data_IF_619343590652
#
_entry.id   IF_619343590652
#
_cell.length_a   1.000
_cell.length_b   1.000
_cell.length_c   1.000
_cell.angle_alpha   90.00
_cell.angle_beta   90.00
_cell.angle_gamma   90.00
#
_symmetry.space_group_name_H-M   'P 1'
#
loop_
_entity.id
_entity.type
_entity.pdbx_description
1 polymer ?
#
# COMPACT_ATOMS: atom_id res chain seq x y z
N UNK A 1 34.82 12.92 -72.04
CA UNK A 1 35.75 13.42 -71.51
C UNK A 1 35.61 11.99 -70.25
N UNK A 2 37.10 11.67 -69.97
CA UNK A 2 37.26 10.36 -69.00
C UNK A 2 36.41 9.46 -68.32
N UNK A 3 36.27 8.27 -68.70
CA UNK A 3 36.16 7.15 -67.52
C UNK A 3 37.65 6.97 -66.95
N UNK A 4 37.12 6.14 -65.76
CA UNK A 4 36.58 4.98 -65.71
C UNK A 4 36.52 3.81 -64.33
N UNK A 5 35.93 2.89 -64.16
CA UNK A 5 36.21 1.46 -63.11
C UNK A 5 36.30 1.90 -61.97
N UNK A 6 35.49 1.06 -61.44
CA UNK A 6 35.24 -0.58 -60.97
C UNK A 6 35.80 -0.27 -59.22
N UNK A 7 35.09 -1.05 -58.39
CA UNK A 7 35.61 -2.34 -57.67
C UNK A 7 33.86 -2.11 -56.30
N UNK A 8 33.93 -3.58 -56.15
CA UNK A 8 33.27 -3.91 -55.35
C UNK A 8 34.64 -4.06 -53.69
N UNK A 9 34.06 -4.15 -52.63
CA UNK A 9 34.14 -4.84 -51.48
C UNK A 9 33.87 -4.79 -49.95
N UNK A 10 32.97 -5.22 -49.27
CA UNK A 10 32.87 -5.44 -48.11
C UNK A 10 32.55 -4.53 -47.06
N UNK A 11 31.93 -5.22 -46.23
CA UNK A 11 31.62 -4.58 -44.47
C UNK A 11 33.18 -4.37 -44.02
N UNK A 12 32.93 -3.36 -42.76
CA UNK A 12 33.32 -4.21 -41.70
C UNK A 12 32.48 -3.63 -40.67
N UNK A 13 32.60 -4.30 -39.52
CA UNK A 13 31.62 -4.09 -38.27
C UNK A 13 32.84 -3.13 -37.63
N UNK A 14 32.21 -2.44 -36.72
CA UNK A 14 32.97 -2.24 -35.40
C UNK A 14 32.78 -0.74 -34.68
N UNK A 15 31.69 -1.24 -33.66
CA UNK A 15 31.59 -0.07 -32.14
C UNK A 15 31.59 1.08 -32.57
N UNK A 16 30.99 1.31 -31.63
CA UNK A 16 30.92 3.03 -30.69
C UNK A 16 30.09 4.19 -31.37
N UNK A 17 28.51 3.67 -30.71
CA UNK A 17 27.91 5.51 -31.03
C UNK A 17 26.93 5.66 -29.59
N UNK A 18 28.06 6.52 -28.93
CA UNK A 18 27.66 7.33 -27.61
C UNK A 18 26.18 7.89 -28.26
N UNK A 19 25.34 7.26 -27.51
CA UNK A 19 23.88 7.94 -27.43
C UNK A 19 24.22 9.06 -26.36
N UNK A 20 24.15 10.10 -26.28
CA UNK A 20 23.64 11.29 -26.22
C UNK A 20 22.53 11.30 -25.26
N UNK A 21 22.52 11.44 -24.20
CA UNK A 21 20.73 11.45 -23.46
C UNK A 21 20.66 12.66 -23.75
N UNK A 22 20.13 12.83 -24.23
CA UNK A 22 19.22 14.33 -24.40
C UNK A 22 18.35 14.71 -22.79
N UNK A 23 18.75 16.04 -22.31
CA UNK A 23 18.62 15.92 -21.34
C UNK A 23 16.95 16.92 -21.33
N UNK A 24 16.08 16.11 -21.45
CA UNK A 24 14.63 16.72 -21.38
C UNK A 24 14.05 17.04 -19.96
N UNK A 25 14.37 18.47 -19.68
CA UNK A 25 14.09 19.61 -18.62
C UNK A 25 12.25 18.74 -18.52
N UNK A 26 11.87 18.03 -17.21
CA UNK A 26 10.89 17.92 -16.41
C UNK A 26 11.01 18.58 -15.17
N UNK A 27 9.94 19.33 -14.63
CA UNK A 27 10.06 19.92 -13.76
C UNK A 27 10.86 19.03 -12.27
N UNK A 28 10.81 19.40 -11.22
CA UNK A 28 11.23 18.79 -9.97
C UNK A 28 9.86 18.81 -9.22
N UNK A 29 9.48 17.32 -9.53
CA UNK A 29 8.40 16.82 -8.30
C UNK A 29 9.14 16.19 -7.02
N UNK A 30 8.51 16.15 -6.08
CA UNK A 30 9.25 15.22 -4.64
C UNK A 30 10.81 14.79 -4.95
N UNK A 31 11.29 14.59 -4.46
CA UNK A 31 12.53 13.49 -4.73
C UNK A 31 13.21 13.21 -5.56
N UNK A 32 14.42 13.34 -5.84
CA UNK A 32 15.34 12.82 -6.64
C UNK A 32 15.24 11.27 -6.59
N UNK A 33 16.08 10.85 -7.76
CA UNK A 33 16.20 9.45 -8.54
C UNK A 33 16.28 8.55 -7.19
N UNK A 34 15.83 7.84 -6.39
CA UNK A 34 15.77 7.06 -5.74
C UNK A 34 16.19 5.86 -5.98
N UNK A 35 17.59 5.42 -6.27
CA UNK A 35 17.86 4.03 -6.76
C UNK A 35 17.38 2.98 -5.91
N UNK A 36 17.28 1.43 -5.53
CA UNK A 36 17.54 0.62 -4.83
C UNK A 36 18.58 0.82 -3.57
N UNK A 37 19.75 1.19 -4.35
CA UNK A 37 20.82 1.26 -3.41
C UNK A 37 21.11 2.83 -2.44
N UNK A 38 20.35 3.35 -3.24
CA UNK A 38 20.36 4.49 -1.90
C UNK A 38 19.00 4.16 -0.87
N UNK A 39 17.87 3.43 -1.40
CA UNK A 39 16.95 3.35 -0.26
C UNK A 39 17.46 2.47 0.94
N UNK A 40 18.52 0.92 0.23
CA UNK A 40 18.95 0.09 0.83
C UNK A 40 20.10 1.06 2.00
N UNK A 41 21.07 1.85 1.65
CA UNK A 41 21.80 2.77 2.08
C UNK A 41 20.90 3.67 3.35
N UNK A 42 19.76 4.33 3.16
CA UNK A 42 18.91 5.57 4.01
C UNK A 42 18.85 4.33 5.00
N UNK A 43 17.93 3.20 4.58
CA UNK A 43 17.12 2.24 5.43
C UNK A 43 18.53 1.70 6.43
N UNK A 44 19.22 1.14 6.12
CA UNK A 44 20.39 0.44 7.15
C UNK A 44 20.96 1.87 7.75
N UNK A 45 21.05 2.89 7.42
CA UNK A 45 21.63 4.31 8.72
C UNK A 45 20.90 4.16 9.64
N UNK A 46 19.23 4.42 9.27
CA UNK A 46 18.25 4.64 10.15
C UNK A 46 17.89 3.21 11.00
N UNK A 47 18.28 1.93 10.17
CA UNK A 47 17.36 0.49 10.70
C UNK A 47 18.80 -0.38 11.10
N UNK A 48 19.77 -0.07 11.95
CA UNK A 48 21.17 -1.04 12.25
C UNK A 48 20.61 -2.31 11.63
N UNK A 49 19.88 -2.79 12.09
CA UNK A 49 19.43 -4.34 11.99
C UNK A 49 19.26 -4.66 10.85
N UNK A 50 18.14 -4.23 9.75
CA UNK A 50 18.19 -3.68 8.37
C UNK A 50 18.28 -5.04 7.84
N UNK A 51 18.17 -6.39 7.44
CA UNK A 51 18.72 -7.20 6.55
C UNK A 51 19.04 -6.79 5.29
N UNK A 52 18.69 -5.94 4.65
CA UNK A 52 19.06 -5.80 2.93
C UNK A 52 18.02 -6.30 1.92
N UNK A 53 17.00 -7.46 2.56
CA UNK A 53 16.10 -7.92 1.93
C UNK A 53 15.20 -7.08 1.21
N UNK A 54 14.53 -6.23 1.43
CA UNK A 54 13.85 -5.39 0.75
C UNK A 54 13.67 -6.03 -1.06
N UNK A 55 12.51 -5.87 -1.38
CA UNK A 55 12.16 -6.05 -2.76
C UNK A 55 11.73 -4.47 -3.44
N UNK A 56 11.83 -4.42 -4.56
CA UNK A 56 11.45 -2.90 -5.34
C UNK A 56 10.73 -3.04 -6.45
N UNK A 57 9.68 -2.32 -6.90
CA UNK A 57 9.26 -2.25 -8.09
C UNK A 57 9.35 -0.85 -8.62
N UNK A 58 10.25 -0.87 -9.86
CA UNK A 58 11.00 0.15 -10.43
C UNK A 58 9.77 0.73 -11.58
N UNK A 59 9.48 1.64 -11.48
CA UNK A 59 8.81 1.96 -12.99
C UNK A 59 9.62 3.68 -13.47
N UNK A 60 9.82 3.45 -14.61
CA UNK A 60 10.93 4.61 -15.25
C UNK A 60 11.70 4.83 -14.53
N UNK A 61 12.59 4.13 -14.16
CA UNK A 61 13.85 4.32 -13.42
C UNK A 61 13.48 4.99 -11.41
N UNK A 62 12.30 4.78 -11.72
CA UNK A 62 11.95 5.30 -9.87
C UNK A 62 11.63 4.09 -9.13
N UNK A 63 12.08 3.91 -7.98
CA UNK A 63 11.21 2.98 -6.76
C UNK A 63 9.38 3.34 -6.74
N UNK A 64 8.49 2.58 -6.94
CA UNK A 64 7.33 3.06 -6.77
C UNK A 64 6.57 2.17 -5.94
N UNK A 65 6.99 1.36 -5.60
CA UNK A 65 6.96 -0.13 -4.96
C UNK A 65 7.23 -0.64 -4.02
N UNK A 66 7.68 -0.22 -2.87
CA UNK A 66 8.34 -1.17 -1.79
C UNK A 66 8.23 -1.85 -0.88
N UNK A 67 8.60 -3.46 -0.68
CA UNK A 67 8.80 -4.81 0.10
C UNK A 67 9.54 -4.82 1.28
N UNK A 68 8.94 -4.54 2.27
CA UNK A 68 9.82 -4.61 3.81
C UNK A 68 9.44 -5.77 4.23
N UNK A 69 8.85 -6.89 3.81
CA UNK A 69 8.14 -7.72 5.07
C UNK A 69 9.19 -8.62 5.45
N UNK A 70 9.15 -8.43 6.74
CA UNK A 70 9.96 -9.29 7.60
C UNK A 70 11.33 -8.47 8.23
N UNK A 71 11.61 -7.73 7.41
CA UNK A 71 12.78 -6.40 7.76
C UNK A 71 12.58 -6.08 8.97
N UNK A 72 13.51 -5.85 10.08
CA UNK A 72 13.60 -5.14 11.05
C UNK A 72 13.64 -3.73 11.25
N UNK A 73 13.09 -3.26 10.14
CA UNK A 73 12.64 -2.18 9.85
C UNK A 73 11.86 -1.50 11.41
N UNK A 74 12.38 -0.17 11.80
CA UNK A 74 11.01 0.51 12.69
C UNK A 74 11.25 1.82 12.51
N UNK A 75 11.66 2.31 11.73
CA UNK A 75 12.27 4.33 11.35
C UNK A 75 11.75 3.94 10.10
N UNK A 76 10.91 4.55 9.52
CA UNK A 76 10.39 5.15 7.85
C UNK A 76 11.07 6.29 7.54
N UNK A 77 11.58 7.24 7.95
CA UNK A 77 12.13 8.29 8.00
C UNK A 77 12.04 8.66 6.70
N UNK A 78 13.15 7.73 6.14
CA UNK A 78 14.24 7.57 4.87
C UNK A 78 13.12 7.71 3.65
N UNK A 79 11.54 7.30 4.15
CA UNK A 79 10.92 7.40 2.85
C UNK A 79 9.75 8.43 2.69
N UNK A 80 9.83 9.66 3.61
CA UNK A 80 9.05 10.23 3.84
C UNK A 80 9.03 11.40 2.59
N UNK A 81 9.80 11.22 1.29
CA UNK A 81 10.12 12.06 0.62
C UNK A 81 10.21 11.30 -1.12
N UNK A 82 9.46 9.94 -0.93
CA UNK A 82 9.21 8.72 -1.60
C UNK A 82 7.92 9.30 -2.48
N UNK A 83 8.35 9.21 -3.72
CA UNK A 83 6.63 9.10 -4.77
C UNK A 83 6.40 7.23 -4.62
N UNK A 84 6.13 6.62 -3.29
CA UNK A 84 6.04 5.43 -3.57
C UNK A 84 4.41 5.45 -3.89
N UNK A 85 3.57 4.54 -4.27
CA UNK A 85 2.78 3.98 -4.65
C UNK A 85 2.10 2.39 -4.17
N UNK A 86 2.84 1.95 -3.67
CA UNK A 86 2.61 0.28 -2.73
C UNK A 86 3.41 0.71 -1.80
N UNK A 87 3.47 0.04 -0.61
CA UNK A 87 4.16 -0.32 0.38
C UNK A 87 4.12 -1.44 1.88
N UNK A 88 4.60 -2.56 1.99
CA UNK A 88 4.33 -3.61 2.55
C UNK A 88 5.17 -3.61 3.58
N UNK A 89 4.95 -3.42 4.93
CA UNK A 89 5.97 -3.66 5.94
C UNK A 89 5.15 -4.50 6.73
N UNK A 90 4.64 -5.83 6.53
CA UNK A 90 4.06 -7.10 7.26
C UNK A 90 5.54 -7.44 7.98
N UNK A 91 5.10 -8.08 9.70
CA UNK A 91 5.64 -8.52 10.23
C UNK A 91 7.15 -7.53 10.65
N UNK A 92 6.97 -6.23 10.45
CA UNK A 92 8.31 -5.36 10.68
C UNK A 92 7.88 -4.68 12.38
N UNK A 93 8.86 -4.34 12.64
CA UNK A 93 8.75 -3.47 13.82
C UNK A 93 8.50 -2.19 14.12
N UNK A 94 7.66 -1.68 12.55
CA UNK A 94 7.18 -0.35 12.92
C UNK A 94 6.01 0.43 13.79
N UNK A 95 6.15 1.49 14.31
CA UNK A 95 4.50 2.09 15.30
C UNK A 95 4.36 2.77 14.52
N UNK A 96 5.20 3.82 14.12
CA UNK A 96 4.99 5.78 14.15
C UNK A 96 4.75 5.43 11.89
N UNK A 97 3.64 5.85 11.72
CA UNK A 97 3.72 6.18 10.55
C UNK A 97 3.36 7.52 9.86
N UNK A 98 3.93 8.18 10.73
CA UNK A 98 3.98 10.02 10.42
C UNK A 98 5.27 10.16 9.10
N UNK A 99 6.01 9.60 9.04
CA UNK A 99 6.60 9.60 8.01
C UNK A 99 6.13 9.25 6.65
N UNK A 100 4.98 8.34 6.43
CA UNK A 100 3.66 8.32 5.42
C UNK A 100 2.87 9.42 5.35
N UNK A 101 3.13 10.35 6.57
CA UNK A 101 1.88 11.56 6.02
C UNK A 101 2.28 12.50 4.44
N UNK A 102 0.27 12.25 3.78
CA UNK A 102 0.90 12.69 2.64
C UNK A 102 1.57 12.35 1.64
N UNK A 103 2.22 11.20 1.68
CA UNK A 103 2.77 10.11 0.36
C UNK A 103 1.42 9.32 0.05
N UNK A 104 1.48 9.64 -2.05
CA UNK A 104 0.95 8.97 -2.59
C UNK A 104 0.47 7.51 -3.31
N UNK A 105 0.51 6.89 -1.58
CA UNK A 105 0.41 5.59 -0.95
C UNK A 105 -1.37 5.00 -2.06
N UNK A 106 -1.71 4.27 -2.41
CA UNK A 106 -2.70 3.69 -2.93
C UNK A 106 -2.75 2.18 -2.70
N UNK A 107 -1.87 1.29 -1.70
CA UNK A 107 -1.35 0.44 -1.26
C UNK A 107 -0.99 0.10 -0.13
N UNK A 108 -1.21 -0.15 1.14
CA UNK A 108 -0.58 -0.08 2.54
C UNK A 108 -0.56 -1.14 2.96
N UNK A 109 0.15 -2.07 3.26
CA UNK A 109 0.00 -3.32 3.92
C UNK A 109 0.94 -3.19 5.59
N UNK A 110 0.00 -3.85 6.64
CA UNK A 110 0.91 -2.88 8.25
C UNK A 110 0.48 -4.62 8.96
N UNK A 111 0.29 -5.63 7.91
CA UNK A 111 0.01 -6.91 8.95
C UNK A 111 0.46 -7.29 10.17
N UNK A 112 0.41 -7.89 10.90
CA UNK A 112 1.18 -8.32 12.05
C UNK A 112 2.49 -7.15 12.56
N UNK A 113 2.41 -6.24 12.83
CA UNK A 113 2.65 -4.29 13.05
C UNK A 113 2.03 -4.06 14.35
N UNK A 114 3.48 -3.45 15.20
CA UNK A 114 2.82 -2.77 16.34
C UNK A 114 2.03 -1.35 16.49
N UNK A 115 1.53 -1.11 14.93
CA UNK A 115 0.96 0.20 14.98
C UNK A 115 -0.20 0.13 15.79
N UNK A 116 -0.57 1.28 16.34
CA UNK A 116 -1.95 1.70 17.60
C UNK A 116 -2.47 2.81 16.55
N UNK A 117 -1.50 3.91 16.11
CA UNK A 117 -2.30 5.11 15.46
C UNK A 117 -1.99 5.36 14.18
N UNK A 118 -3.30 5.49 13.12
CA UNK A 118 -3.48 5.49 12.05
C UNK A 118 -3.60 7.09 11.88
N UNK A 119 -3.42 8.24 12.55
CA UNK A 119 -4.20 9.39 12.20
C UNK A 119 -3.30 9.81 11.18
N UNK A 120 -1.78 9.66 10.43
CA UNK A 120 -0.93 10.04 9.71
C UNK A 120 -1.68 9.54 8.36
N UNK A 121 -2.88 8.74 8.17
CA UNK A 121 -3.46 8.24 7.14
C UNK A 121 -4.65 8.94 6.35
N UNK A 122 -4.83 9.88 7.25
CA UNK A 122 -5.94 11.06 7.10
C UNK A 122 -5.53 11.62 5.48
N UNK A 123 -7.01 11.77 4.97
CA UNK A 123 -6.81 12.44 4.02
C UNK A 123 -6.27 11.66 2.42
N UNK A 124 -5.08 10.51 3.03
CA UNK A 124 -4.66 10.00 1.84
C UNK A 124 -5.68 8.99 0.82
N UNK A 125 -5.32 8.68 -0.40
CA UNK A 125 -5.70 8.20 -1.73
C UNK A 125 -5.72 6.76 -1.23
N UNK A 126 -5.57 6.24 -0.13
CA UNK A 126 -5.57 4.87 0.02
C UNK A 126 -6.83 3.82 -0.83
N UNK A 127 -6.57 2.99 -1.43
CA UNK A 127 -7.65 1.96 -1.73
C UNK A 127 -7.61 0.61 -0.99
N UNK A 128 -6.35 0.21 -1.00
CA UNK A 128 -6.20 -0.99 -0.01
C UNK A 128 -5.55 -0.31 1.24
N UNK A 129 -5.92 -1.32 2.36
CA UNK A 129 -5.48 -1.67 3.80
C UNK A 129 -5.56 -2.15 4.51
N UNK A 130 -4.34 -2.97 4.45
CA UNK A 130 -4.24 -4.04 5.74
C UNK A 130 -4.28 -3.97 6.90
N UNK A 131 -5.01 -4.07 7.95
CA UNK A 131 -4.39 -3.59 9.59
C UNK A 131 -4.24 -5.04 10.43
N UNK A 132 -4.30 -6.37 9.64
CA UNK A 132 -4.91 -7.17 10.46
C UNK A 132 -3.36 -7.62 11.51
N UNK A 133 -4.19 -8.08 12.87
CA UNK A 133 -3.31 -8.24 14.14
C UNK A 133 -2.74 -6.83 14.24
N UNK A 134 -2.63 -5.71 14.13
CA UNK A 134 -2.44 -4.61 14.97
C UNK A 134 -2.86 -4.39 15.65
N UNK A 135 -2.43 -3.07 16.74
CA UNK A 135 -3.54 -2.94 17.75
C UNK A 135 -4.28 -1.21 17.47
N UNK A 136 -4.65 -1.26 16.09
CA UNK A 136 -5.43 0.04 16.05
C UNK A 136 -6.98 -0.57 16.31
N UNK A 137 -7.43 0.59 16.86
CA UNK A 137 -9.12 0.58 17.23
C UNK A 137 -9.81 1.74 16.80
N UNK A 138 -9.38 3.13 16.64
CA UNK A 138 -9.64 4.22 16.14
C UNK A 138 -9.70 4.26 14.55
N UNK A 139 -11.08 4.22 14.06
CA UNK A 139 -10.71 4.59 12.50
C UNK A 139 -10.92 5.62 11.76
N UNK A 140 -11.09 7.04 12.87
CA UNK A 140 -11.38 7.73 12.59
C UNK A 140 -10.59 8.86 11.16
N UNK A 141 -9.51 8.96 11.09
CA UNK A 141 -8.90 8.55 9.97
C UNK A 141 -9.16 8.48 8.72
N UNK A 142 -10.17 7.25 8.49
CA UNK A 142 -10.71 6.66 7.48
C UNK A 142 -11.69 7.20 6.93
N UNK A 143 -12.21 8.27 7.95
CA UNK A 143 -13.71 8.83 7.13
C UNK A 143 -13.35 9.40 6.24
N UNK A 144 -14.46 9.07 4.94
CA UNK A 144 -14.63 9.57 3.81
C UNK A 144 -13.73 9.77 2.79
N UNK A 145 -12.51 8.36 3.18
CA UNK A 145 -11.70 7.70 2.50
C UNK A 145 -11.96 6.76 0.87
N UNK A 146 -11.27 6.74 -0.20
CA UNK A 146 -11.59 6.02 -1.06
C UNK A 146 -11.55 4.01 -1.09
N UNK A 147 -11.28 4.02 -0.03
CA UNK A 147 -11.04 2.28 0.69
C UNK A 147 -11.96 2.07 -0.32
N UNK A 148 -11.38 0.70 -0.63
CA UNK A 148 -12.27 -0.58 -1.44
C UNK A 148 -12.20 -1.56 -0.88
N UNK A 149 -10.83 -2.17 -0.52
CA UNK A 149 -10.41 -3.15 0.47
C UNK A 149 -9.87 -3.08 1.50
N UNK A 150 -10.27 -3.31 2.81
CA UNK A 150 -10.52 -2.93 3.98
C UNK A 150 -10.12 -4.24 4.97
N UNK A 151 -8.70 -5.02 5.75
CA UNK A 151 -8.96 -5.78 6.27
C UNK A 151 -8.41 -5.61 8.22
N UNK A 152 -9.76 -5.96 8.88
CA UNK A 152 -9.85 -5.34 10.20
C UNK A 152 -9.65 -6.72 10.82
N UNK A 153 -8.73 -7.87 10.46
CA UNK A 153 -8.65 -9.39 11.72
C UNK A 153 -8.03 -8.98 12.71
N UNK A 154 -8.57 -9.49 13.66
CA UNK A 154 -7.84 -9.25 15.01
C UNK A 154 -7.30 -8.48 15.56
N UNK A 155 -8.13 -7.11 15.19
CA UNK A 155 -8.18 -6.01 15.49
C UNK A 155 -8.97 -5.40 17.07
N UNK A 156 -8.55 -4.73 17.79
CA UNK A 156 -9.84 -3.92 18.62
C UNK A 156 -10.60 -3.25 18.39
N UNK A 157 -11.07 -3.07 17.00
CA UNK A 157 -12.30 -1.95 16.69
C UNK A 157 -13.31 -2.86 17.08
N UNK A 158 -14.04 -2.13 17.37
CA UNK A 158 -15.50 -1.75 18.20
C UNK A 158 -16.61 -0.93 17.11
N UNK A 159 -16.13 0.13 17.01
CA UNK A 159 -16.84 1.61 16.09
C UNK A 159 -16.44 1.35 14.64
N UNK A 160 -17.61 1.17 13.59
CA UNK A 160 -17.25 1.03 12.58
C UNK A 160 -18.17 2.93 12.00
N UNK A 161 -18.47 3.43 12.67
CA UNK A 161 -18.89 4.72 12.20
C UNK A 161 -18.32 5.36 11.19
N UNK A 162 -16.79 5.33 11.48
CA UNK A 162 -15.83 6.32 10.23
C UNK A 162 -15.66 5.37 8.75
N UNK A 163 -16.54 4.32 8.34
CA UNK A 163 -16.52 3.72 7.37
C UNK A 163 -18.05 4.20 7.00
N UNK A 164 -18.91 4.71 7.51
CA UNK A 164 -20.20 4.90 6.40
C UNK A 164 -20.24 5.70 5.32
N UNK A 165 -20.83 5.29 4.44
CA UNK A 165 -20.81 5.16 3.00
C UNK A 165 -19.35 5.20 2.27
N UNK A 166 -18.26 4.68 2.42
CA UNK A 166 -17.08 4.13 1.97
C UNK A 166 -17.46 3.68 0.41
N UNK A 167 -16.70 3.33 -0.62
CA UNK A 167 -17.11 2.56 -1.42
C UNK A 167 -16.50 0.85 -1.23
N UNK A 168 -16.53 0.71 0.08
CA UNK A 168 -15.98 -0.57 0.40
C UNK A 168 -16.30 -1.85 -0.65
N UNK A 169 -15.79 -2.56 -1.12
CA UNK A 169 -16.64 -4.21 -1.91
C UNK A 169 -16.05 -5.39 -1.42
N UNK A 170 -14.77 -4.87 0.02
CA UNK A 170 -14.06 -6.37 0.50
C UNK A 170 -13.66 -5.88 1.93
N UNK A 171 -14.47 -6.42 3.00
CA UNK A 171 -14.36 -5.94 3.99
C UNK A 171 -14.27 -7.36 4.95
N UNK A 172 -13.28 -7.40 5.88
CA UNK A 172 -12.78 -8.78 6.85
C UNK A 172 -12.99 -7.69 8.30
N UNK A 173 -13.44 -8.32 9.04
CA UNK A 173 -13.75 -8.15 10.33
C UNK A 173 -13.82 -9.65 11.38
N UNK A 174 -12.95 -10.18 11.02
CA UNK A 174 -13.13 -11.65 11.83
C UNK A 174 -12.36 -10.96 12.94
N UNK A 175 -12.59 -12.13 14.16
CA UNK A 175 -11.97 -11.72 15.46
C UNK A 175 -11.90 -10.22 16.37
N UNK A 176 -12.82 -10.04 15.89
CA UNK A 176 -12.77 -8.30 16.32
C UNK A 176 -14.14 -8.32 17.05
N UNK A 177 -14.06 -7.38 18.03
CA UNK A 177 -15.19 -7.45 19.15
C UNK A 177 -16.26 -6.78 18.87
N UNK A 178 -16.64 -6.39 16.92
CA UNK A 178 -18.07 -5.82 16.34
C UNK A 178 -19.14 -6.30 16.87
N UNK A 179 -19.80 -5.19 17.24
CA UNK A 179 -21.40 -5.50 17.18
C UNK A 179 -22.38 -4.87 16.93
N UNK A 180 -22.06 -3.59 15.96
CA UNK A 180 -23.38 -2.83 15.05
C UNK A 180 -22.34 -3.29 13.78
N UNK A 181 -22.96 -3.21 12.87
CA UNK A 181 -22.99 -3.20 11.17
C UNK A 181 -23.73 -1.99 10.67
N UNK A 182 -24.63 -1.58 11.45
CA UNK A 182 -25.27 -0.21 10.66
C UNK A 182 -24.28 0.60 9.30
N UNK A 183 -23.03 1.25 10.37
CA UNK A 183 -22.49 1.94 9.27
C UNK A 183 -22.05 1.33 7.88
N UNK A 184 -21.83 0.02 8.17
CA UNK A 184 -21.55 -0.57 6.35
C UNK A 184 -22.64 -0.95 5.65
N UNK A 185 -23.87 -0.39 6.11
CA UNK A 185 -25.23 -0.66 5.33
C UNK A 185 -24.95 -0.36 4.16
N UNK A 186 -24.39 1.05 3.27
CA UNK A 186 -24.68 1.61 2.43
C UNK A 186 -23.27 1.15 1.76
N UNK A 187 -22.44 0.42 2.30
CA UNK A 187 -21.45 -0.21 1.49
C UNK A 187 -21.56 -0.81 0.47
N UNK A 188 -20.86 -0.50 -0.78
CA UNK A 188 -21.53 -1.37 -1.60
C UNK A 188 -20.49 -2.82 -1.70
N UNK A 189 -20.51 -3.29 -0.81
CA UNK A 189 -19.69 -4.80 -0.09
C UNK A 189 -20.47 -6.31 -0.93
N UNK A 190 -19.04 -6.75 -1.58
CA UNK A 190 -19.11 -7.65 -2.41
C UNK A 190 -18.99 -9.19 -1.28
N UNK A 191 -17.68 -8.65 -0.48
CA UNK A 191 -16.95 -10.06 0.02
C UNK A 191 -17.10 -9.28 1.76
N UNK A 192 -18.14 -10.13 2.75
CA UNK A 192 -17.78 -9.98 3.79
C UNK A 192 -17.79 -10.58 4.99
N UNK A 193 -16.38 -10.62 5.52
CA UNK A 193 -16.34 -11.83 6.81
C UNK A 193 -16.60 -11.16 8.14
N UNK A 194 -17.64 -12.21 8.70
CA UNK A 194 -17.52 -11.55 10.70
C UNK A 194 -17.93 -12.76 11.30
N UNK A 195 -16.74 -13.60 10.93
CA UNK A 195 -16.43 -14.92 11.75
C UNK A 195 -15.67 -14.45 13.28
N UNK A 196 -16.08 -15.45 14.24
CA UNK A 196 -16.47 -14.93 15.52
C UNK A 196 -16.19 -13.31 16.25
N UNK A 197 -16.88 -12.64 15.46
CA UNK A 197 -17.95 -11.16 15.86
C UNK A 197 -18.76 -11.25 17.21
N UNK A 198 -19.04 -10.24 17.83
CA UNK A 198 -20.29 -9.76 18.67
C UNK A 198 -21.57 -9.28 17.68
N UNK A 199 -21.43 -9.45 16.45
CA UNK A 199 -22.74 -9.18 15.60
C UNK A 199 -24.03 -10.39 15.84
N UNK A 200 -25.20 -9.20 16.06
CA UNK A 200 -26.22 -10.87 16.69
C UNK A 200 -27.35 -10.23 15.56
N UNK A 201 -27.41 -9.04 14.77
CA UNK A 201 -28.44 -8.07 13.87
C UNK A 201 -27.72 -8.36 12.61
N UNK A 202 -27.67 -8.72 11.52
CA UNK A 202 -27.54 -9.24 10.11
C UNK A 202 -28.65 -7.99 9.31
N UNK A 203 -29.95 -7.48 9.69
CA UNK A 203 -30.80 -6.62 9.41
C UNK A 203 -30.37 -5.67 8.37
N UNK A 204 -29.05 -5.09 8.86
CA UNK A 204 -28.67 -4.11 7.66
C UNK A 204 -27.95 -4.69 6.44
N UNK A 205 -27.92 -4.95 6.46
CA UNK A 205 -27.57 -6.19 5.35
C UNK A 205 -28.65 -6.40 4.41
N UNK A 206 -30.12 -6.47 4.83
CA UNK A 206 -30.99 -6.70 4.24
C UNK A 206 -30.94 -6.11 2.68
N UNK A 207 -30.57 -4.68 2.40
CA UNK A 207 -30.80 -4.01 1.71
C UNK A 207 -29.46 -3.82 0.54
N UNK A 208 -28.71 -4.73 0.76
CA UNK A 208 -27.31 -5.14 -0.36
C UNK A 208 -28.24 -5.90 -1.33
N UNK A 209 -26.94 -4.96 -2.67
CA UNK A 209 -27.36 -5.46 -3.93
C UNK A 209 -26.76 -6.08 -4.69
N UNK A 210 -24.88 -6.07 -4.16
CA UNK A 210 -23.63 -6.40 -4.49
C UNK A 210 -23.16 -7.39 -3.40
N UNK A 211 -23.83 -7.99 -2.63
CA UNK A 211 -22.76 -9.01 -1.25
C UNK A 211 -23.47 -10.34 -2.18
N UNK A 212 -21.99 -11.07 -2.21
CA UNK A 212 -21.94 -12.24 -2.37
C UNK A 212 -21.61 -13.15 -1.99
N UNK A 213 -20.64 -12.96 -0.71
CA UNK A 213 -20.15 -13.46 -0.16
C UNK A 213 -20.38 -13.22 1.34
N UNK A 214 -20.70 -13.66 2.51
CA UNK A 214 -21.19 -13.60 3.72
C UNK A 214 -20.93 -14.78 4.77
N UNK A 215 -19.36 -14.54 4.79
CA UNK A 215 -19.09 -15.48 6.42
C UNK A 215 -19.46 -15.04 7.66
N UNK A 216 -20.51 -16.02 8.82
CA UNK A 216 -20.77 -15.74 9.93
C UNK A 216 -20.31 -17.04 10.51
N UNK A 217 -19.79 -17.95 10.52
CA UNK A 217 -19.27 -19.08 11.15
C UNK A 217 -18.86 -18.32 12.43
N UNK A 218 -19.32 -19.08 13.44
CA UNK A 218 -19.06 -18.87 15.41
C UNK A 218 -19.68 -17.25 15.53
N UNK A 219 -20.51 -16.73 14.87
CA UNK A 219 -21.16 -15.50 14.97
C UNK A 219 -22.34 -15.58 15.73
N UNK A 220 -22.79 -14.86 16.70
CA UNK A 220 -24.24 -15.17 17.10
C UNK A 220 -25.34 -14.56 16.90
N UNK A 221 -25.32 -14.63 15.63
CA UNK A 221 -26.68 -14.12 14.44
C UNK A 221 -27.79 -15.36 14.10
#
# INVERSE_FOLDING_TARGET
MRTPLSSFAALPALSGCLLLFIACSTSPGRGGEWTPEDVHAALKSKNPDYNGRALFEIEFGRVVSLQLTGTNVTDLSPLADMDLRALDLRGTGVSDLSPLSGLPLIELYLEDTPVTDISPLRGMKLIKLYLNNTQVSALSPLSGSALVELNLFGTPVTDLSPLRGLPLQMLWLNETPVSDITPIRLCPLVSLTLHRTRVADISPLAISRTLERLHIAETPV
#
